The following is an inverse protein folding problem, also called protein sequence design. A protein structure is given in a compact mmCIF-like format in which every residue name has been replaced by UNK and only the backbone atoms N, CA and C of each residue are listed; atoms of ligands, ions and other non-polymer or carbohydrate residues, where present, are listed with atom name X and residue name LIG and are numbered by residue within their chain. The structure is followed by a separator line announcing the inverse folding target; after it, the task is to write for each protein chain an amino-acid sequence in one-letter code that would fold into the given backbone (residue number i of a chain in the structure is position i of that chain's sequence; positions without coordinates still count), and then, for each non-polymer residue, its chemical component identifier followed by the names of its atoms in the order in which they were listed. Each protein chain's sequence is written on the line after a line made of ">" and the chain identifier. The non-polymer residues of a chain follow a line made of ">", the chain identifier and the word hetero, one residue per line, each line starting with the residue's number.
data_IF_768459695857
#
_entry.id   IF_768459695857
#
_cell.length_a   1.000
_cell.length_b   1.000
_cell.length_c   1.000
_cell.angle_alpha   90.00
_cell.angle_beta   90.00
_cell.angle_gamma   90.00
#
_symmetry.space_group_name_H-M   'P 1'
#
loop_
_entity.id
_entity.type
_entity.pdbx_description
1 polymer ?
#
# COMPACT_ATOMS: atom_id res chain seq x y z
N UNK A 1 -20.88 5.41 -4.06
CA UNK A 1 -20.44 6.64 -3.82
C UNK A 1 -18.60 6.89 -4.10
N UNK A 2 -18.80 7.91 -4.54
CA UNK A 2 -17.58 9.12 -5.09
C UNK A 2 -17.87 10.35 -4.20
N UNK A 3 -16.40 10.58 -3.81
CA UNK A 3 -16.67 12.45 -3.54
C UNK A 3 -16.03 12.74 -4.57
N UNK A 4 -16.41 13.51 -5.18
CA UNK A 4 -15.42 14.62 -6.08
C UNK A 4 -14.96 15.96 -5.45
N UNK A 5 -15.37 16.51 -3.83
CA UNK A 5 -14.86 17.77 -3.49
C UNK A 5 -15.07 17.17 -2.47
N UNK A 6 -14.53 18.08 -1.15
CA UNK A 6 -14.20 18.58 0.14
C UNK A 6 -13.64 19.46 0.58
N UNK A 7 -14.58 19.99 1.44
CA UNK A 7 -14.33 21.57 1.88
C UNK A 7 -14.47 21.95 3.20
N UNK A 8 -13.82 22.06 3.95
CA UNK A 8 -13.65 22.27 5.48
C UNK A 8 -13.59 23.90 5.94
N UNK A 9 -14.13 24.68 6.60
CA UNK A 9 -14.38 25.88 7.43
C UNK A 9 -14.09 26.24 8.58
N UNK A 10 -13.86 26.43 9.34
CA UNK A 10 -13.45 26.54 10.60
C UNK A 10 -13.80 25.35 11.25
N UNK A 11 -13.23 24.07 11.14
CA UNK A 11 -12.95 22.74 11.93
C UNK A 11 -12.24 22.28 12.36
N UNK A 12 -11.76 22.06 13.58
CA UNK A 12 -11.11 22.16 14.27
C UNK A 12 -9.93 22.99 14.53
N UNK A 13 -8.87 22.62 14.08
CA UNK A 13 -7.78 23.90 13.88
C UNK A 13 -7.39 24.52 12.31
N UNK A 14 -8.61 23.82 11.43
CA UNK A 14 -8.42 24.28 9.96
C UNK A 14 -9.22 25.48 9.91
N UNK A 15 -8.74 26.79 9.48
CA UNK A 15 -9.32 27.70 9.05
C UNK A 15 -9.92 27.59 7.62
N UNK A 16 -9.41 27.11 6.91
CA UNK A 16 -10.38 26.71 5.34
C UNK A 16 -9.16 25.55 5.00
N UNK A 17 -9.48 24.40 4.23
CA UNK A 17 -8.83 23.35 3.39
C UNK A 17 -10.11 23.01 2.41
N UNK A 18 -9.45 23.18 1.29
CA UNK A 18 -10.03 22.32 -0.06
C UNK A 18 -9.35 20.78 -0.65
N UNK A 19 -10.33 20.26 -0.77
CA UNK A 19 -9.31 18.69 -1.74
C UNK A 19 -10.27 18.40 -3.03
N UNK A 20 -9.87 18.58 -4.16
CA UNK A 20 -10.97 17.75 -4.99
C UNK A 20 -10.09 16.38 -5.45
N UNK A 21 -11.03 15.66 -5.75
CA UNK A 21 -10.16 14.00 -5.98
C UNK A 21 -10.24 14.12 -7.28
N UNK A 22 -9.51 13.34 -7.91
CA UNK A 22 -9.22 13.28 -8.97
C UNK A 22 -10.82 11.85 -9.67
N UNK A 23 -11.31 11.75 -10.67
CA UNK A 23 -12.26 10.88 -10.94
C UNK A 23 -11.81 9.10 -10.77
N UNK A 24 -10.24 8.84 -10.96
CA UNK A 24 -9.60 7.54 -10.98
C UNK A 24 -8.36 8.13 -10.51
N UNK A 25 -7.93 6.74 -9.46
CA UNK A 25 -6.48 6.98 -8.77
C UNK A 25 -6.20 6.99 -7.44
N UNK A 26 -5.41 7.24 -7.19
CA UNK A 26 -5.25 7.82 -5.13
C UNK A 26 -4.49 8.84 -4.73
N UNK A 27 -5.31 9.11 -4.25
CA UNK A 27 -5.02 10.95 -3.46
C UNK A 27 -4.40 10.45 -2.42
N UNK A 28 -3.27 11.30 -2.51
CA UNK A 28 -2.18 11.03 -1.02
C UNK A 28 -2.28 12.41 -0.20
N UNK A 29 -3.07 12.47 1.07
CA UNK A 29 -2.76 13.90 1.78
C UNK A 29 -1.48 13.73 2.36
N UNK A 30 -0.25 14.51 2.22
CA UNK A 30 0.50 14.62 3.15
C UNK A 30 0.39 15.93 4.40
N UNK A 31 1.36 16.19 4.96
CA UNK A 31 1.05 16.93 6.02
C UNK A 31 1.99 16.63 7.58
N UNK A 32 2.37 17.80 8.35
CA UNK A 32 2.57 17.58 9.67
C UNK A 32 1.39 16.64 10.21
N UNK A 33 2.03 16.04 11.54
CA UNK A 33 0.98 15.97 12.44
C UNK A 33 0.15 16.83 13.01
N UNK A 34 -0.78 17.03 13.29
CA UNK A 34 -1.80 18.28 13.83
C UNK A 34 -2.46 19.23 11.78
N UNK A 35 -1.45 19.37 10.75
CA UNK A 35 -2.16 19.63 10.35
C UNK A 35 -3.71 19.81 9.51
N UNK A 36 -4.22 19.11 10.19
CA UNK A 36 -5.53 19.01 9.68
C UNK A 36 -6.01 17.54 8.96
N UNK A 37 -5.17 16.53 8.81
CA UNK A 37 -5.40 15.39 8.13
C UNK A 37 -6.71 14.49 8.79
N UNK A 38 -6.45 14.05 10.10
CA UNK A 38 -7.90 13.59 10.76
C UNK A 38 -8.64 14.46 10.55
N UNK A 39 -8.93 15.54 10.77
CA UNK A 39 -9.45 16.46 11.09
C UNK A 39 -10.69 16.24 9.71
N UNK A 40 -9.76 16.63 8.73
CA UNK A 40 -10.39 16.10 6.96
C UNK A 40 -10.89 14.92 6.99
N UNK A 41 -10.97 14.03 7.57
CA UNK A 41 -11.13 12.23 7.44
C UNK A 41 -12.76 12.55 8.07
N UNK A 42 -12.51 13.05 9.87
CA UNK A 42 -13.60 13.24 10.75
C UNK A 42 -15.05 14.04 9.86
N UNK A 43 -14.18 15.23 9.41
CA UNK A 43 -15.21 15.99 8.60
C UNK A 43 -16.22 15.54 7.76
N UNK A 44 -15.93 14.30 6.91
CA UNK A 44 -16.69 13.64 6.02
C UNK A 44 -17.63 12.80 6.38
N UNK A 45 -17.37 11.99 8.08
CA UNK A 45 -18.23 11.78 8.63
C UNK A 45 -19.21 12.45 9.70
N UNK A 46 -18.85 13.49 10.19
CA UNK A 46 -19.37 14.56 10.88
C UNK A 46 -20.64 15.32 10.16
N UNK A 47 -20.72 15.21 8.62
CA UNK A 47 -21.33 15.97 7.66
C UNK A 47 -22.67 14.91 7.68
N UNK A 48 -22.29 13.39 6.98
CA UNK A 48 -23.30 12.61 6.89
C UNK A 48 -23.93 11.84 8.13
N UNK A 49 -23.23 11.77 9.32
CA UNK A 49 -23.65 10.87 10.70
C UNK A 49 -24.65 12.08 11.38
N UNK A 50 -24.11 13.58 11.54
CA UNK A 50 -25.21 14.17 12.49
C UNK A 50 -25.41 15.56 12.01
N UNK A 51 -26.89 15.93 12.56
CA UNK A 51 -28.07 17.23 11.99
C UNK A 51 -26.77 18.56 12.39
N UNK A 52 -27.58 19.08 11.98
CA UNK A 52 -26.86 20.77 12.10
C UNK A 52 -27.14 21.54 13.63
N UNK A 53 -27.45 20.64 13.83
CA UNK A 53 -28.63 20.67 15.50
C UNK A 53 -27.78 19.95 16.29
N UNK A 54 -27.12 19.17 16.34
CA UNK A 54 -26.31 17.67 16.98
C UNK A 54 -26.00 18.54 18.37
N UNK A 55 -25.87 18.17 19.47
CA UNK A 55 -24.96 18.23 20.40
C UNK A 55 -23.93 17.07 20.71
N UNK A 56 -23.85 16.19 19.78
CA UNK A 56 -22.74 15.38 20.13
C UNK A 56 -21.62 16.39 20.23
N UNK A 57 -20.91 14.96 21.50
CA UNK A 57 -19.56 15.44 21.88
C UNK A 57 -18.10 15.59 20.65
N UNK A 58 -18.93 14.70 19.65
CA UNK A 58 -17.88 14.65 18.35
C UNK A 58 -17.58 16.07 17.67
N UNK A 59 -19.09 16.37 17.74
CA UNK A 59 -19.49 18.01 17.01
C UNK A 59 -18.94 19.24 17.99
N UNK A 60 -18.65 18.90 19.25
CA UNK A 60 -18.47 19.68 20.24
C UNK A 60 -16.76 19.93 19.88
N UNK A 61 -15.85 18.68 20.09
CA UNK A 61 -14.62 18.77 19.86
C UNK A 61 -14.31 19.60 18.36
N UNK A 62 -14.65 19.66 17.73
CA UNK A 62 -14.47 20.09 16.45
C UNK A 62 -14.47 21.72 15.93
N UNK A 63 -15.61 22.25 17.52
CA UNK A 63 -15.33 23.75 17.13
C UNK A 63 -14.12 24.32 17.09
N UNK A 64 -13.87 25.51 16.64
CA UNK A 64 -12.39 26.40 16.58
C UNK A 64 -12.87 26.86 18.30
N UNK A 65 -11.24 26.77 18.57
CA UNK A 65 -10.84 27.36 19.82
C UNK A 65 -10.29 28.78 19.87
N UNK A 66 -11.55 29.99 20.59
CA UNK A 66 -11.14 30.91 20.29
C UNK A 66 -11.55 32.07 19.64
N UNK A 67 -12.91 31.63 18.54
CA UNK A 67 -12.96 32.12 17.71
C UNK A 67 -14.97 31.67 18.00
N UNK A 68 -15.88 32.96 18.07
CA UNK A 68 -17.32 32.43 18.00
C UNK A 68 -17.71 32.42 16.30
N UNK A 69 -17.32 31.15 15.69
CA UNK A 69 -17.88 30.79 14.47
C UNK A 69 -18.26 29.27 14.70
N UNK A 70 -18.90 28.69 13.59
CA UNK A 70 -19.66 27.55 13.55
C UNK A 70 -18.57 25.87 12.72
N UNK A 71 -18.40 25.06 12.78
CA UNK A 71 -17.75 24.59 12.22
C UNK A 71 -18.55 24.00 10.72
N UNK A 72 -17.95 24.22 9.73
CA UNK A 72 -18.41 24.16 7.99
C UNK A 72 -18.11 23.13 7.49
N UNK A 73 -18.85 21.93 6.86
CA UNK A 73 -18.06 21.01 6.12
C UNK A 73 -19.14 20.91 4.59
N UNK A 74 -18.49 21.15 3.82
CA UNK A 74 -19.36 21.14 2.29
C UNK A 74 -18.68 19.85 1.37
N UNK A 75 -19.34 19.12 0.77
CA UNK A 75 -19.27 17.84 0.17
C UNK A 75 -19.75 17.92 -1.14
N UNK A 76 -19.12 17.63 -2.12
CA UNK A 76 -19.85 17.08 -3.47
C UNK A 76 -19.46 15.60 -3.42
N UNK A 77 -20.58 14.71 -3.86
CA UNK A 77 -20.42 13.85 -4.08
C UNK A 77 -21.64 13.13 -5.26
N UNK A 78 -21.18 11.73 -5.39
CA UNK A 78 -21.79 10.93 -6.53
C UNK A 78 -22.30 9.50 -6.14
N UNK A 79 -23.71 9.41 -5.68
CA UNK A 79 -23.92 8.18 -5.43
C UNK A 79 -25.59 7.71 -6.25
N UNK A 80 -25.19 6.01 -6.70
CA UNK A 80 -25.83 5.63 -7.45
C UNK A 80 -26.43 6.69 -8.72
N UNK A 81 -27.52 7.13 -9.11
CA UNK A 81 -27.38 8.33 -9.79
C UNK A 81 -27.90 9.81 -9.26
N UNK A 82 -27.41 9.67 -8.20
CA UNK A 82 -27.23 11.24 -7.43
C UNK A 82 -25.96 11.78 -7.64
N UNK A 83 -26.21 13.05 -8.57
CA UNK A 83 -25.19 13.94 -8.01
C UNK A 83 -25.33 14.70 -7.42
N UNK A 84 -24.98 15.48 -5.84
CA UNK A 84 -25.23 16.42 -5.22
C UNK A 84 -24.08 17.25 -4.31
N UNK A 85 -23.75 18.35 -3.89
CA UNK A 85 -23.87 19.45 -3.49
C UNK A 85 -24.38 19.46 -1.53
N UNK A 86 -23.74 19.11 -0.66
CA UNK A 86 -24.32 19.31 0.44
C UNK A 86 -23.09 20.18 1.82
N UNK A 87 -24.15 20.92 2.09
CA UNK A 87 -23.85 21.91 3.17
C UNK A 87 -24.01 21.94 4.10
N UNK A 88 -23.05 21.40 5.57
CA UNK A 88 -23.65 21.72 6.90
C UNK A 88 -22.26 22.45 7.34
N UNK A 89 -23.29 23.56 8.61
CA UNK A 89 -22.59 23.91 9.32
C UNK A 89 -23.36 24.10 10.74
N UNK A 90 -22.46 23.70 11.42
CA UNK A 90 -22.98 23.37 13.22
C UNK A 90 -22.65 24.81 14.02
N UNK A 91 -23.21 24.63 15.55
CA UNK A 91 -23.24 25.66 16.35
C UNK A 91 -23.81 26.86 16.30
N UNK A 92 -22.81 27.58 15.38
CA UNK A 92 -23.07 29.06 15.43
C UNK A 92 -23.40 29.35 14.06
N UNK A 93 -24.85 30.01 13.63
CA UNK A 93 -25.04 29.82 12.29
C UNK A 93 -25.59 28.38 11.49
N UNK A 94 -26.07 27.65 12.40
CA UNK A 94 -26.72 26.11 12.04
C UNK A 94 -27.21 26.54 10.66
N UNK A 95 -26.96 25.89 10.07
CA UNK A 95 -27.65 25.73 8.75
C UNK A 95 -27.06 23.69 7.81
N UNK A 96 -28.26 23.92 7.19
CA UNK A 96 -27.81 22.68 5.71
C UNK A 96 -28.47 22.61 4.93
N UNK A 97 -27.53 23.19 3.85
CA UNK A 97 -27.83 22.84 2.39
C UNK A 97 -27.77 21.74 1.72
N UNK A 98 -29.20 21.18 1.30
CA UNK A 98 -28.85 20.24 -0.24
C UNK A 98 -29.27 20.74 -1.58
N UNK A 99 -28.01 20.70 -2.50
CA UNK A 99 -28.36 20.98 -3.84
C UNK A 99 -28.18 19.39 -4.69
N UNK A 100 -29.08 18.71 -5.22
CA UNK A 100 -29.22 17.54 -6.02
C UNK A 100 -29.18 18.67 -7.57
N UNK A 101 -28.25 17.66 -8.38
CA UNK A 101 -28.32 18.07 -9.62
C UNK A 101 -29.15 17.30 -10.72
N UNK A 102 -28.45 15.61 -10.29
CA UNK A 102 -28.93 14.53 -11.06
C UNK A 102 -29.92 13.75 -9.72
N UNK A 103 -30.78 13.05 -9.95
CA UNK A 103 -31.44 12.67 -10.99
C UNK A 103 -32.42 13.68 -11.92
N UNK A 104 -33.24 14.48 -10.72
CA UNK A 104 -33.72 15.68 -10.80
C UNK A 104 -33.63 16.72 -9.87
N UNK A 105 -32.92 17.91 -10.86
CA UNK A 105 -32.84 19.26 -9.93
C UNK A 105 -33.71 19.47 -8.64
N UNK A 106 -33.10 19.33 -6.92
CA UNK A 106 -33.45 19.72 -6.05
C UNK A 106 -32.96 20.88 -5.34
N UNK A 107 -33.44 21.50 -4.68
CA UNK A 107 -32.97 22.35 -3.59
C UNK A 107 -33.77 22.36 -1.95
N UNK A 108 -32.80 22.00 -1.04
CA UNK A 108 -33.15 21.64 0.45
C UNK A 108 -32.68 22.37 1.47
N UNK A 109 -33.18 23.01 2.16
CA UNK A 109 -32.77 23.49 3.64
C UNK A 109 -33.08 22.80 5.01
N UNK A 110 -32.16 22.85 5.45
CA UNK A 110 -32.60 22.60 7.29
C UNK A 110 -32.54 21.06 7.59
N UNK A 111 -33.62 20.70 8.40
CA UNK A 111 -33.95 19.13 8.68
C UNK A 111 -34.32 18.32 7.09
N UNK A 112 -34.90 19.32 6.43
CA UNK A 112 -35.55 18.32 5.16
C UNK A 112 -34.10 18.22 4.24
N UNK A 113 -33.02 18.82 3.93
CA UNK A 113 -32.00 18.25 3.29
C UNK A 113 -30.81 17.17 3.58
N UNK A 114 -31.22 17.22 5.35
CA UNK A 114 -30.21 16.29 6.32
C UNK A 114 -31.34 14.61 6.06
N UNK A 115 -32.64 14.82 5.91
CA UNK A 115 -33.60 13.56 6.32
C UNK A 115 -33.43 13.28 4.59
N UNK A 116 -33.30 13.91 3.45
CA UNK A 116 -33.01 13.42 2.14
C UNK A 116 -32.26 13.14 1.79
N UNK A 117 -30.43 13.87 2.55
CA UNK A 117 -29.32 13.18 2.03
C UNK A 117 -29.72 11.75 2.74
N UNK A 118 -29.51 11.48 4.09
CA UNK A 118 -30.01 9.87 4.50
C UNK A 118 -30.72 9.24 3.60
N UNK A 119 -31.50 9.29 3.13
CA UNK A 119 -32.48 8.55 2.55
C UNK A 119 -31.72 8.44 1.01
N UNK A 120 -31.29 9.25 0.49
CA UNK A 120 -30.45 9.04 -0.69
C UNK A 120 -29.04 8.32 -0.25
N UNK A 121 -28.83 8.34 0.66
CA UNK A 121 -27.73 7.21 0.80
C UNK A 121 -27.65 5.83 1.34
N UNK A 122 -29.07 5.80 2.20
CA UNK A 122 -29.61 4.47 2.42
C UNK A 122 -30.17 3.91 1.39
N UNK A 123 -30.24 4.13 0.12
CA UNK A 123 -30.90 3.56 -1.47
C UNK A 123 -29.51 3.32 -2.18
N UNK A 124 -28.46 4.40 -2.43
CA UNK A 124 -27.35 3.98 -3.02
C UNK A 124 -25.84 3.54 -2.28
N UNK A 125 -26.15 2.93 -1.12
CA UNK A 125 -24.74 2.80 -0.53
C UNK A 125 -25.41 1.73 0.46
N UNK A 126 -24.92 0.58 0.78
CA UNK A 126 -24.56 0.12 1.79
C UNK A 126 -23.70 0.66 3.25
N UNK A 127 -24.77 0.62 3.64
CA UNK A 127 -23.55 1.92 4.93
C UNK A 127 -22.93 1.18 5.87
N UNK A 128 -23.05 -0.41 5.80
CA UNK A 128 -22.29 -0.94 6.81
C UNK A 128 -20.74 -1.45 5.96
N UNK A 129 -21.03 -1.49 4.85
CA UNK A 129 -19.72 -1.81 3.84
C UNK A 129 -19.43 -0.26 3.83
N UNK A 130 -19.74 0.98 3.70
CA UNK A 130 -19.02 2.25 3.63
C UNK A 130 -18.47 2.06 5.13
N UNK A 131 -18.92 1.95 6.30
CA UNK A 131 -18.19 2.28 7.65
C UNK A 131 -16.87 1.37 7.56
N UNK A 132 -17.06 -0.40 7.17
CA UNK A 132 -16.01 -1.44 6.60
C UNK A 132 -14.56 -0.59 5.99
N UNK A 133 -14.80 -0.19 4.58
CA UNK A 133 -14.06 0.25 4.20
C UNK A 133 -13.10 1.26 4.71
N UNK A 134 -14.05 2.05 5.68
CA UNK A 134 -12.79 3.14 6.35
C UNK A 134 -12.21 2.36 7.69
N UNK A 135 -11.01 2.14 7.56
CA UNK A 135 -10.26 2.20 8.41
C UNK A 135 -9.45 3.21 9.34
N UNK A 136 -9.78 3.61 10.28
CA UNK A 136 -10.29 4.75 11.43
C UNK A 136 -8.12 4.85 12.01
N UNK A 137 -7.82 5.59 12.36
CA UNK A 137 -6.60 5.86 12.66
C UNK A 137 -6.86 5.55 13.98
N UNK A 138 -6.48 3.99 14.87
CA UNK A 138 -6.34 4.33 16.18
C UNK A 138 -7.10 3.16 16.73
N UNK A 139 -7.88 2.23 15.75
CA UNK A 139 -8.38 0.74 15.86
C UNK A 139 -7.05 0.14 15.61
N UNK A 140 -6.74 -0.38 16.78
CA UNK A 140 -6.01 -1.68 16.62
C UNK A 140 -5.74 -2.63 15.21
N UNK A 141 -5.13 -2.48 14.54
CA UNK A 141 -4.85 -3.66 13.63
C UNK A 141 -5.07 -5.15 14.09
N UNK A 142 -6.23 -5.20 15.33
CA UNK A 142 -6.94 -6.06 14.94
C UNK A 142 -7.57 -6.74 13.76
N UNK A 143 -7.22 -8.09 13.72
CA UNK A 143 -8.34 -8.69 12.63
C UNK A 143 -9.42 -7.68 11.99
N UNK A 144 -9.55 -6.77 10.91
CA UNK A 144 -10.41 -6.03 10.62
C UNK A 144 -12.06 -7.00 10.53
N UNK A 145 -12.80 -6.82 11.65
CA UNK A 145 -14.11 -7.91 11.69
C UNK A 145 -14.84 -7.60 10.28
N UNK A 146 -14.27 -8.76 9.28
CA UNK A 146 -14.82 -9.16 7.59
C UNK A 146 -15.78 -9.59 7.45
N UNK A 147 -17.04 -10.27 9.17
CA UNK A 147 -17.51 -10.26 9.24
C UNK A 147 -19.22 -9.56 8.87
N UNK A 148 -18.68 -9.07 7.87
CA UNK A 148 -19.70 -8.43 7.23
C UNK A 148 -20.11 -8.86 5.57
N UNK A 149 -21.03 -9.68 5.96
CA UNK A 149 -21.56 -10.04 4.51
C UNK A 149 -21.61 -8.94 3.53
N UNK A 150 -21.56 -7.97 3.13
CA UNK A 150 -21.98 -7.29 2.62
C UNK A 150 -20.47 -6.68 2.37
N UNK A 151 -19.29 -6.67 2.22
CA UNK A 151 -18.06 -6.74 1.70
C UNK A 151 -17.93 -8.17 0.77
N UNK A 152 -18.02 -8.83 1.54
CA UNK A 152 -18.11 -10.36 0.38
C UNK A 152 -18.98 -9.81 -0.90
N UNK A 153 -20.51 -9.54 -0.87
CA UNK A 153 -21.19 -9.12 -1.88
C UNK A 153 -20.68 -7.62 -2.72
N UNK A 154 -20.09 -6.78 -1.91
CA UNK A 154 -19.80 -6.12 -2.91
C UNK A 154 -17.88 -6.32 -3.90
N UNK A 155 -17.79 -6.98 -2.98
CA UNK A 155 -16.32 -7.17 -3.79
C UNK A 155 -16.90 -8.31 -5.12
N UNK A 156 -17.90 -9.28 -4.66
CA UNK A 156 -18.78 -9.78 -6.07
C UNK A 156 -19.25 -9.39 -6.88
N UNK A 157 -19.42 -7.99 -6.50
CA UNK A 157 -20.34 -7.31 -7.91
C UNK A 157 -19.29 -6.31 -8.64
N UNK A 158 -18.18 -6.27 -8.10
CA UNK A 158 -17.26 -5.25 -8.45
C UNK A 158 -16.39 -6.25 -9.33
N UNK A 159 -16.18 -8.03 -9.19
CA UNK A 159 -16.02 -8.82 -10.46
C UNK A 159 -16.60 -9.17 -11.19
N UNK A 160 -18.01 -8.16 -11.18
CA UNK A 160 -19.28 -8.44 -12.82
C UNK A 160 -20.02 -10.03 -12.51
N UNK A 161 -20.36 -10.04 -11.57
CA UNK A 161 -21.31 -11.49 -11.42
C UNK A 161 -22.62 -11.08 -11.50
N UNK A 162 -23.29 -10.29 -12.65
CA UNK A 162 -24.51 -10.26 -13.18
C UNK A 162 -25.04 -11.96 -13.22
N UNK A 163 -24.93 -12.62 -12.55
CA UNK A 163 -25.39 -14.18 -12.73
C UNK A 163 -26.38 -14.52 -11.57
N UNK A 164 -27.56 -14.16 -11.77
CA UNK A 164 -28.80 -14.51 -11.32
C UNK A 164 -28.94 -16.19 -11.14
N UNK A 165 -28.22 -16.89 -9.48
CA UNK A 165 -28.14 -18.24 -9.47
C UNK A 165 -27.42 -18.88 -8.21
N UNK A 166 -27.74 -18.67 -7.34
CA UNK A 166 -27.52 -19.46 -6.04
C UNK A 166 -25.88 -19.55 -6.12
N UNK A 167 -24.92 -19.08 -6.52
CA UNK A 167 -23.52 -18.94 -6.40
C UNK A 167 -23.02 -17.25 -5.66
N UNK A 168 -23.89 -16.14 -5.36
CA UNK A 168 -23.64 -15.33 -4.51
C UNK A 168 -23.20 -15.28 -3.14
N UNK A 169 -22.85 -16.52 -2.68
CA UNK A 169 -21.98 -16.87 -1.61
C UNK A 169 -20.94 -17.68 -1.61
N UNK A 170 -20.41 -17.47 -3.06
CA UNK A 170 -19.32 -18.87 -3.29
C UNK A 170 -18.27 -17.92 -3.26
N UNK A 171 -17.89 -17.23 -4.09
CA UNK A 171 -16.72 -16.32 -3.84
C UNK A 171 -15.60 -16.10 -2.71
N UNK A 172 -16.31 -15.63 -1.42
CA UNK A 172 -15.76 -15.80 -0.01
C UNK A 172 -15.54 -17.08 0.71
N UNK A 173 -17.01 -17.91 0.56
CA UNK A 173 -16.81 -19.65 1.03
C UNK A 173 -15.30 -20.24 0.52
N UNK A 174 -14.66 -19.74 -0.93
CA UNK A 174 -14.08 -20.65 -1.51
C UNK A 174 -12.79 -19.71 -0.95
N UNK A 175 -12.40 -18.13 -0.66
CA UNK A 175 -11.90 -17.62 -0.15
C UNK A 175 -11.00 -18.72 1.59
N UNK A 176 -12.45 -18.25 2.59
CA UNK A 176 -11.95 -18.71 3.63
C UNK A 176 -11.51 -20.32 3.44
N UNK A 177 -12.50 -20.96 2.80
CA UNK A 177 -12.00 -22.66 2.22
C UNK A 177 -10.13 -22.84 1.94
N UNK A 178 -9.81 -21.99 1.07
CA UNK A 178 -8.29 -21.72 0.67
C UNK A 178 -7.65 -21.25 1.82
N UNK A 179 -8.00 -20.22 2.20
CA UNK A 179 -6.78 -19.78 3.74
C UNK A 179 -7.09 -20.93 4.94
N UNK A 180 -8.23 -21.71 4.64
CA UNK A 180 -8.87 -22.58 6.02
C UNK A 180 -7.92 -24.05 5.53
N UNK A 181 -7.17 -24.24 4.33
CA UNK A 181 -6.09 -24.76 3.87
C UNK A 181 -4.89 -24.76 4.38
N UNK A 182 -4.28 -23.61 4.26
CA UNK A 182 -2.78 -23.37 4.86
C UNK A 182 -2.94 -22.65 6.10
N UNK A 183 -3.85 -22.03 6.64
CA UNK A 183 -3.91 -21.65 8.47
C UNK A 183 -4.85 -21.94 9.41
N UNK A 184 -4.58 -22.20 10.47
CA UNK A 184 -5.26 -22.03 11.48
C UNK A 184 -6.10 -20.63 11.68
N UNK A 185 -7.62 -21.28 12.18
CA UNK A 185 -8.13 -19.79 12.65
C UNK A 185 -7.35 -18.90 13.69
N UNK A 186 -6.43 -19.31 13.82
CA UNK A 186 -5.77 -18.57 14.88
C UNK A 186 -4.64 -17.73 13.87
N UNK A 187 -4.49 -17.91 12.65
CA UNK A 187 -3.24 -17.41 11.86
C UNK A 187 -2.10 -17.96 11.79
N UNK A 188 -2.11 -19.49 12.54
CA UNK A 188 -0.84 -20.21 12.07
C UNK A 188 -0.88 -21.00 11.05
N UNK A 189 0.54 -21.31 10.56
CA UNK A 189 0.16 -22.30 9.35
C UNK A 189 0.06 -23.49 9.61
N UNK A 190 -0.63 -24.39 8.61
CA UNK A 190 -0.60 -25.39 9.29
C UNK A 190 0.53 -26.23 8.54
N UNK A 191 0.80 -27.86 8.44
CA UNK A 191 1.44 -28.61 8.17
C UNK A 191 1.84 -28.48 6.33
N UNK A 192 0.80 -28.35 5.60
CA UNK A 192 0.97 -28.24 3.92
C UNK A 192 1.83 -27.08 3.85
N UNK A 193 1.66 -26.06 4.17
CA UNK A 193 2.28 -24.88 4.16
C UNK A 193 3.60 -24.85 4.61
N UNK A 194 4.17 -25.24 5.92
CA UNK A 194 5.18 -25.36 6.55
C UNK A 194 6.48 -26.33 5.44
N UNK A 195 5.62 -27.38 5.39
CA UNK A 195 6.26 -28.55 4.48
C UNK A 195 6.70 -27.93 3.30
N UNK A 196 6.08 -27.14 2.82
CA UNK A 196 6.27 -26.21 1.36
C UNK A 196 7.03 -25.13 1.64
N UNK A 197 7.11 -24.86 2.79
CA UNK A 197 7.90 -23.83 3.22
C UNK A 197 9.34 -24.29 3.55
N UNK A 198 9.55 -25.48 4.34
CA UNK A 198 10.36 -26.14 4.48
C UNK A 198 11.50 -26.60 3.24
N UNK A 199 10.20 -27.33 2.16
CA UNK A 199 11.29 -27.75 0.65
C UNK A 199 11.47 -26.71 -0.66
N UNK A 200 10.86 -25.52 -0.05
CA UNK A 200 11.66 -24.40 -0.56
C UNK A 200 12.77 -24.09 -0.47
N UNK A 201 12.80 -23.94 1.53
CA UNK A 201 14.60 -23.93 2.13
C UNK A 201 15.46 -24.85 1.53
N UNK A 202 14.99 -26.13 1.43
CA UNK A 202 16.22 -26.79 1.24
C UNK A 202 16.60 -26.59 -0.36
N UNK A 203 15.40 -26.45 -0.85
CA UNK A 203 15.58 -26.45 -2.70
C UNK A 203 16.82 -25.37 -2.77
N UNK A 204 16.57 -24.06 -2.22
CA UNK A 204 17.49 -23.12 -2.44
C UNK A 204 19.35 -22.80 -1.50
N UNK A 205 18.88 -23.78 -0.25
CA UNK A 205 20.04 -24.17 -0.10
C UNK A 205 20.83 -24.99 -0.96
N UNK A 206 20.44 -26.08 -1.78
CA UNK A 206 20.71 -27.04 -2.94
C UNK A 206 21.56 -26.06 -3.74
N UNK A 207 20.57 -24.95 -4.50
CA UNK A 207 21.03 -24.01 -5.38
C UNK A 207 22.47 -23.04 -4.70
N UNK A 208 22.08 -22.45 -3.77
CA UNK A 208 23.12 -21.60 -3.18
C UNK A 208 24.52 -22.95 -3.09
N UNK A 209 24.43 -23.94 -2.55
CA UNK A 209 25.71 -24.69 -2.51
C UNK A 209 26.07 -24.75 -3.94
N UNK A 210 25.39 -25.26 -5.06
CA UNK A 210 25.59 -25.61 -6.30
C UNK A 210 26.57 -24.24 -6.72
N UNK A 211 25.99 -23.40 -6.66
CA UNK A 211 26.93 -22.53 -7.73
C UNK A 211 27.91 -21.93 -6.62
N UNK A 212 27.75 -21.51 -5.52
CA UNK A 212 28.91 -21.64 -4.98
C UNK A 212 30.15 -22.58 -5.38
N UNK A 213 29.79 -23.77 -5.67
CA UNK A 213 30.56 -24.79 -5.99
C UNK A 213 31.20 -24.83 -7.58
N UNK A 214 30.80 -24.18 -8.21
CA UNK A 214 30.98 -23.48 -9.64
C UNK A 214 32.12 -22.22 -9.24
N UNK A 215 31.26 -21.43 -8.54
CA UNK A 215 32.31 -20.40 -8.65
C UNK A 215 33.63 -21.10 -8.37
N UNK A 216 33.95 -22.03 -7.25
CA UNK A 216 35.21 -22.30 -6.56
C UNK A 216 35.94 -23.07 -8.07
N UNK A 217 35.14 -23.55 -8.99
CA UNK A 217 36.01 -24.39 -9.98
C UNK A 217 36.05 -23.25 -11.18
N UNK A 218 35.20 -21.96 -11.15
CA UNK A 218 35.68 -20.86 -12.14
C UNK A 218 37.04 -20.50 -11.70
N UNK A 219 37.59 -19.89 -10.77
CA UNK A 219 38.17 -20.11 -9.58
C UNK A 219 39.68 -20.49 -9.98
N UNK A 220 39.81 -22.20 -9.79
CA UNK A 220 40.43 -23.17 -9.75
C UNK A 220 40.61 -23.10 -11.19
N UNK A 221 39.95 -23.12 -12.17
CA UNK A 221 40.64 -23.01 -13.48
C UNK A 221 41.35 -21.59 -14.03
N UNK A 222 40.99 -20.40 -13.39
CA UNK A 222 41.50 -19.31 -13.88
C UNK A 222 43.26 -19.49 -13.07
N UNK A 223 43.37 -19.85 -11.80
CA UNK A 223 44.81 -20.14 -11.14
C UNK A 223 45.20 -20.86 -12.38
N UNK A 224 44.44 -21.98 -12.72
CA UNK A 224 45.03 -22.94 -13.47
C UNK A 224 45.81 -22.38 -14.85
N UNK A 225 44.98 -21.63 -15.43
CA UNK A 225 45.38 -20.77 -16.53
C UNK A 225 46.69 -19.64 -16.28
N UNK A 226 46.69 -19.50 -15.10
CA UNK A 226 48.06 -18.21 -14.90
C UNK A 226 49.44 -19.40 -14.30
N UNK A 227 48.86 -19.82 -13.55
CA UNK A 227 50.24 -21.35 -13.26
C UNK A 227 50.57 -21.60 -14.89
N UNK A 228 50.01 -22.35 -15.97
CA UNK A 228 50.54 -22.28 -17.65
C UNK A 228 51.11 -21.45 -17.57
N UNK A 229 50.88 -20.13 -17.39
CA UNK A 229 51.21 -19.38 -18.15
C UNK A 229 52.77 -18.51 -17.37
N UNK A 230 53.15 -18.64 -15.79
CA UNK A 230 53.76 -18.59 -15.15
C UNK A 230 54.91 -19.48 -15.59
N UNK A 231 54.76 -20.91 -15.74
CA UNK A 231 55.39 -21.68 -15.70
C UNK A 231 56.29 -21.89 -17.31
N UNK A 232 55.17 -21.19 -18.65
CA UNK A 232 55.93 -21.22 -19.43
C UNK A 232 57.22 -19.74 -19.02
N UNK A 233 57.18 -18.87 -18.86
CA UNK A 233 57.66 -18.08 -18.43
C UNK A 233 58.73 -18.33 -17.81
N UNK A 234 59.19 -19.06 -16.63
CA UNK A 234 59.91 -19.65 -16.11
C UNK A 234 60.55 -20.71 -16.72
N UNK A 235 60.02 -21.32 -17.30
CA UNK A 235 60.78 -22.34 -18.52
C UNK A 235 61.48 -21.22 -19.55
N UNK A 236 60.96 -20.29 -19.72
CA UNK A 236 61.80 -19.53 -21.00
C UNK A 236 63.45 -18.66 -20.39
N UNK A 237 63.12 -18.28 -19.11
CA UNK A 237 64.08 -17.40 -18.08
C UNK A 237 65.30 -18.59 -17.68
N UNK A 238 64.81 -19.88 -17.29
CA UNK A 238 65.66 -20.31 -16.76
C UNK A 238 66.19 -21.12 -18.19
N UNK A 239 66.08 -21.60 -19.18
CA UNK A 239 66.80 -21.46 -20.77
C UNK A 239 67.77 -20.31 -21.05
N UNK A 240 66.79 -19.19 -20.65
CA UNK A 240 68.08 -18.30 -21.07
C UNK A 240 69.07 -17.97 -19.83
N UNK A 241 69.00 -18.16 -18.62
CA UNK A 241 69.77 -18.43 -17.73
C UNK A 241 70.66 -19.21 -17.93
N UNK A 242 70.40 -20.60 -18.15
CA UNK A 242 71.26 -21.70 -18.86
C UNK A 242 72.60 -21.13 -20.03
N UNK A 243 71.51 -20.39 -20.75
CA UNK A 243 72.54 -19.84 -22.11
C UNK A 243 73.76 -18.92 -21.47
N UNK A 244 73.62 -18.11 -20.53
CA UNK A 244 74.45 -17.29 -19.81
C UNK A 244 75.15 -17.46 -19.34
N UNK A 245 75.14 -18.90 -18.65
CA UNK A 245 76.15 -19.51 -17.72
C UNK A 245 77.10 -19.68 -18.45
N UNK A 246 76.09 -20.63 -19.28
CA UNK A 246 77.50 -20.93 -20.36
C UNK A 246 78.21 -20.11 -21.19
N UNK A 247 77.76 -18.99 -21.59
CA UNK A 247 78.42 -17.56 -22.41
C UNK A 247 79.69 -17.38 -21.20
N UNK A 248 79.01 -17.41 -20.25
CA UNK A 248 80.09 -16.66 -18.67
C UNK A 248 81.40 -17.96 -19.10
N UNK A 249 80.99 -18.85 -18.54
CA UNK A 249 82.23 -20.01 -18.09
C UNK A 249 83.13 -20.01 -19.33
N UNK A 250 82.65 -19.84 -21.05
CA UNK A 250 83.72 -19.80 -22.28
C UNK A 250 84.08 -18.21 -22.11
N UNK A 251 83.96 -17.42 -21.25
CA UNK A 251 84.33 -16.28 -21.54
C UNK A 251 85.61 -16.02 -20.21
N UNK A 252 85.18 -17.14 -19.58
CA UNK A 252 86.39 -17.59 -18.26
C UNK A 252 87.34 -18.02 -18.77
N UNK A 253 86.79 -19.25 -19.23
CA UNK A 253 88.09 -20.12 -20.17
C UNK A 253 88.74 -19.53 -20.92
N UNK A 254 88.33 -18.07 -21.90
CA UNK A 254 89.24 -17.17 -22.95
C UNK A 254 90.30 -16.08 -21.99
N UNK A 255 89.49 -15.92 -20.82
CA UNK A 255 90.74 -14.94 -20.23
C UNK A 255 91.38 -15.40 -19.79
N UNK A 256 91.20 -16.95 -18.88
CA UNK A 256 92.79 -17.80 -18.76
C UNK A 256 93.33 -18.19 -19.60
N UNK A 257 92.94 -18.59 -20.80
CA UNK A 257 94.03 -18.47 -21.63
C UNK A 257 95.01 -17.35 -22.25
N UNK A 258 94.30 -15.86 -21.80
CA UNK A 258 95.64 -14.83 -22.53
C UNK A 258 96.39 -14.61 -21.46
N UNK A 259 95.76 -15.36 -19.80
CA UNK A 259 96.77 -14.80 -18.87
C UNK A 259 98.08 -16.14 -18.62
N UNK A 260 97.90 -16.90 -19.39
CA UNK A 260 98.82 -18.11 -19.34
C UNK A 260 100.28 -18.12 -20.40
#
# INVERSE_FOLDING_TARGET
>A
MRIRRIRVRDYAGIEEAEVVFPDTGVTIIEGVNEAGKTSLVTALDAILEYPDSSGSKKIAAVVPVGRDVGPEVEVELVTGDYELTYHKRWKKGKETVLEVTRPVPEQLVGRDAHDRVEAILKETLDMGLWKALRLDQGAALGQADFEVPSLGHALDAAIGGDVAGDDEDALWTRIEDEYARYWTATGRPKVELSAAADELAEAQEASDAADAHLRRLDADAEEIDRLKAQAVVLQETQVEAARTVESMADQVDAVARVRG
#
